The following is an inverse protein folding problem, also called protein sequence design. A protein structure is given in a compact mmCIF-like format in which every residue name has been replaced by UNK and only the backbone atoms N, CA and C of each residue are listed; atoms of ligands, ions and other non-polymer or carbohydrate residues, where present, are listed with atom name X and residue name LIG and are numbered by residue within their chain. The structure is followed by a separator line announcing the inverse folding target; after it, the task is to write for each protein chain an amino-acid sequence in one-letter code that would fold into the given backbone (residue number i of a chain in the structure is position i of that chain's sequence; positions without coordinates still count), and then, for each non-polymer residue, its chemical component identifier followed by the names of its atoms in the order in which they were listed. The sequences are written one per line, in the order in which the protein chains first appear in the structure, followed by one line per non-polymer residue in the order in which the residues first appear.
data_IF_356587414972
#
_entry.id   IF_356587414972
#
_cell.length_a   1.000
_cell.length_b   1.000
_cell.length_c   1.000
_cell.angle_alpha   90.00
_cell.angle_beta   90.00
_cell.angle_gamma   90.00
#
_symmetry.space_group_name_H-M   'P 1'
#
loop_
_entity.id
_entity.type
_entity.pdbx_description
1 polymer ?
#
# COMPACT_ATOMS: atom_id res chain seq x y z
N UNK A 1 45.21 -86.55 21.67
CA UNK A 1 45.85 -86.68 23.02
C UNK A 1 46.25 -85.49 23.57
N UNK A 2 46.03 -85.12 25.04
CA UNK A 2 46.21 -84.02 25.54
C UNK A 2 47.42 -83.74 25.69
N UNK A 3 47.99 -82.26 25.24
CA UNK A 3 49.72 -81.83 25.58
C UNK A 3 49.74 -81.04 26.91
N UNK A 4 50.72 -81.50 27.44
CA UNK A 4 50.94 -80.88 28.96
C UNK A 4 51.57 -79.33 28.09
N UNK A 5 50.91 -78.21 28.94
CA UNK A 5 51.58 -77.20 28.61
C UNK A 5 52.68 -76.98 29.74
N UNK A 6 53.53 -76.12 29.44
CA UNK A 6 54.95 -75.35 30.46
C UNK A 6 54.17 -75.16 31.70
N UNK A 7 53.06 -75.00 32.36
CA UNK A 7 52.29 -74.49 33.32
C UNK A 7 51.79 -75.92 33.94
N UNK A 8 51.87 -76.94 33.18
CA UNK A 8 50.87 -78.13 34.12
C UNK A 8 49.80 -78.57 33.81
N UNK A 9 49.45 -77.85 32.92
CA UNK A 9 47.83 -77.84 32.72
C UNK A 9 47.60 -78.59 31.47
N UNK A 10 46.64 -79.13 31.26
CA UNK A 10 46.43 -79.86 30.02
C UNK A 10 45.41 -79.17 29.34
N UNK A 11 45.97 -79.41 27.64
CA UNK A 11 44.74 -78.40 26.91
C UNK A 11 44.49 -79.16 25.90
N UNK A 12 43.34 -79.36 25.08
CA UNK A 12 43.03 -80.07 23.94
C UNK A 12 42.18 -79.25 23.08
N UNK A 13 42.41 -79.01 21.94
CA UNK A 13 42.03 -78.34 20.75
C UNK A 13 40.81 -79.15 20.06
N UNK A 14 39.66 -78.97 20.30
CA UNK A 14 38.92 -79.36 19.37
C UNK A 14 38.53 -78.65 17.82
N UNK A 15 38.75 -79.29 16.98
CA UNK A 15 38.68 -78.73 15.36
C UNK A 15 37.68 -79.10 14.77
N UNK A 16 37.12 -78.44 13.59
CA UNK A 16 35.96 -79.64 12.82
C UNK A 16 35.13 -79.03 13.32
N UNK A 17 34.49 -77.88 14.24
CA UNK A 17 33.36 -77.95 14.97
C UNK A 17 32.03 -77.04 13.69
N UNK A 18 31.14 -77.49 13.63
CA UNK A 18 30.05 -76.91 12.51
C UNK A 18 30.11 -75.35 13.32
N UNK A 19 29.73 -74.34 12.65
CA UNK A 19 29.22 -73.24 13.67
C UNK A 19 27.60 -73.49 14.20
N UNK A 20 27.50 -72.41 14.88
CA UNK A 20 25.85 -72.30 15.55
C UNK A 20 25.44 -73.52 15.83
N UNK A 21 26.47 -74.47 16.90
CA UNK A 21 25.79 -76.08 17.25
C UNK A 21 26.01 -75.63 18.33
N UNK A 22 25.28 -76.97 19.72
CA UNK A 22 25.72 -76.87 20.76
C UNK A 22 26.06 -78.14 20.60
N UNK A 23 27.52 -77.80 21.82
CA UNK A 23 28.77 -79.42 21.55
C UNK A 23 28.68 -79.73 23.52
N UNK A 24 28.16 -81.06 23.86
CA UNK A 24 28.79 -81.41 24.82
C UNK A 24 29.91 -82.00 24.91
N UNK A 25 30.97 -81.50 25.70
CA UNK A 25 32.57 -82.06 25.81
C UNK A 25 32.17 -82.76 27.05
N UNK A 26 32.71 -83.69 27.17
CA UNK A 26 32.66 -84.95 28.44
C UNK A 26 34.38 -85.60 28.95
N UNK A 27 34.70 -84.87 29.49
CA UNK A 27 36.07 -85.32 30.10
C UNK A 27 36.33 -86.75 30.95
N UNK A 28 36.67 -87.17 30.19
CA UNK A 28 36.70 -89.49 31.08
C UNK A 28 37.91 -89.14 31.30
N UNK A 29 38.35 -89.34 32.93
CA UNK A 29 40.16 -89.67 33.28
C UNK A 29 40.03 -91.11 33.42
N UNK A 30 40.80 -91.68 32.91
CA UNK A 30 41.11 -93.76 32.88
C UNK A 30 42.39 -93.36 34.00
N UNK A 31 42.59 -93.93 34.85
CA UNK A 31 43.92 -94.86 35.50
C UNK A 31 43.44 -96.07 35.73
N UNK A 32 45.15 -96.55 35.04
CA UNK A 32 45.05 -98.54 34.63
C UNK A 32 44.10 -99.15 34.91
N UNK A 33 42.83 -99.58 34.31
CA UNK A 33 42.25 -100.58 34.54
C UNK A 33 40.67 -99.72 35.05
N UNK A 34 40.69 -98.55 35.87
CA UNK A 34 39.39 -98.22 35.95
C UNK A 34 39.10 -97.27 35.53
N UNK A 35 37.88 -96.73 35.46
CA UNK A 35 36.75 -95.57 34.46
C UNK A 35 37.10 -94.89 36.17
N UNK A 36 37.29 -93.33 36.36
CA UNK A 36 36.98 -92.56 37.02
C UNK A 36 35.32 -92.39 37.24
N UNK A 37 34.88 -92.28 38.63
CA UNK A 37 33.43 -91.98 38.52
C UNK A 37 32.90 -89.87 37.72
N UNK A 38 34.15 -89.58 37.90
CA UNK A 38 33.99 -88.02 38.29
C UNK A 38 34.30 -87.29 36.88
N UNK A 39 32.93 -87.40 36.47
CA UNK A 39 32.76 -86.45 34.60
C UNK A 39 31.92 -85.23 34.95
N UNK A 40 33.33 -84.59 34.46
CA UNK A 40 32.99 -83.26 34.36
C UNK A 40 32.70 -83.08 32.32
N UNK A 41 31.49 -82.48 32.24
CA UNK A 41 30.45 -81.96 31.28
C UNK A 41 30.95 -79.97 31.13
N UNK A 42 31.15 -79.88 29.95
CA UNK A 42 31.32 -78.03 29.49
C UNK A 42 30.11 -78.44 28.47
N UNK A 43 29.07 -77.50 28.62
CA UNK A 43 28.60 -77.61 27.09
C UNK A 43 28.88 -76.00 26.85
N UNK A 44 29.04 -75.60 25.04
CA UNK A 44 29.34 -74.61 24.68
C UNK A 44 28.63 -74.63 23.25
N UNK A 45 28.01 -73.16 22.70
CA UNK A 45 27.76 -73.12 21.48
C UNK A 45 28.77 -72.38 20.54
N UNK A 46 28.80 -72.70 19.35
CA UNK A 46 30.04 -72.08 18.67
C UNK A 46 29.37 -70.84 17.75
N UNK A 47 30.11 -69.96 17.95
CA UNK A 47 29.52 -68.49 17.06
C UNK A 47 29.13 -69.10 15.74
N UNK A 48 28.59 -68.19 15.51
CA UNK A 48 27.79 -68.14 13.78
C UNK A 48 29.01 -67.83 12.85
N UNK A 49 28.59 -68.22 11.96
CA UNK A 49 29.66 -67.71 10.78
C UNK A 49 29.28 -66.38 10.28
N UNK A 50 30.32 -65.41 10.33
CA UNK A 50 30.44 -64.30 10.27
C UNK A 50 29.88 -63.54 8.64
N UNK A 51 29.31 -62.73 8.74
CA UNK A 51 29.10 -62.48 6.82
C UNK A 51 30.03 -61.63 6.21
N UNK A 52 30.62 -61.65 5.10
CA UNK A 52 30.88 -60.67 4.26
C UNK A 52 30.70 -59.57 4.60
N UNK A 53 31.89 -58.07 4.64
CA UNK A 53 31.18 -57.00 4.97
C UNK A 53 30.83 -56.15 3.52
N UNK A 54 29.58 -55.34 4.05
CA UNK A 54 29.09 -55.03 2.65
C UNK A 54 30.05 -53.70 1.98
N UNK A 55 29.91 -53.33 0.94
CA UNK A 55 30.77 -51.97 0.21
C UNK A 55 30.13 -50.89 0.91
N UNK A 56 31.05 -49.66 1.07
CA UNK A 56 30.01 -48.47 0.96
C UNK A 56 28.74 -47.84 -0.38
N UNK A 57 29.22 -48.76 -1.65
CA UNK A 57 28.42 -48.84 -2.44
C UNK A 57 26.89 -49.51 -2.40
N UNK A 58 26.79 -50.21 -1.82
CA UNK A 58 25.89 -51.05 -1.28
C UNK A 58 24.57 -50.13 -0.78
N UNK A 59 24.96 -48.77 -0.04
CA UNK A 59 23.29 -47.49 0.09
C UNK A 59 24.10 -46.82 -0.95
N UNK A 60 22.96 -45.89 -0.89
CA UNK A 60 22.90 -44.15 -1.63
C UNK A 60 22.50 -43.38 -0.70
N UNK A 61 22.75 -41.99 -0.63
CA UNK A 61 22.39 -40.90 0.33
C UNK A 61 21.76 -40.01 -0.64
N UNK A 62 20.60 -40.10 -0.90
CA UNK A 62 19.68 -38.50 -0.77
C UNK A 62 19.80 -37.43 -0.09
N UNK A 63 20.84 -36.18 -0.76
CA UNK A 63 20.90 -35.20 0.50
C UNK A 63 19.50 -34.49 0.45
N UNK A 64 18.87 -34.12 -0.78
CA UNK A 64 17.66 -33.09 -0.73
C UNK A 64 16.29 -34.12 0.46
N UNK A 65 16.37 -35.34 0.11
CA UNK A 65 15.70 -35.72 0.97
C UNK A 65 15.66 -36.57 2.11
N UNK A 66 17.10 -36.12 2.30
CA UNK A 66 17.70 -36.51 4.13
C UNK A 66 17.40 -37.98 4.05
N UNK A 67 17.88 -39.46 3.06
CA UNK A 67 17.75 -40.56 3.15
C UNK A 67 18.64 -41.56 2.56
N UNK A 68 18.63 -42.26 3.24
CA UNK A 68 19.38 -43.67 3.60
C UNK A 68 18.94 -44.52 2.72
N UNK A 69 19.15 -45.44 1.56
CA UNK A 69 18.79 -46.43 0.78
C UNK A 69 19.52 -47.53 0.79
N UNK A 70 18.72 -48.81 1.05
CA UNK A 70 20.00 -50.15 0.92
C UNK A 70 19.53 -50.55 -0.63
N UNK A 71 20.64 -50.69 -1.02
CA UNK A 71 21.18 -51.18 -2.51
C UNK A 71 21.47 -52.68 -2.65
N UNK A 72 21.73 -52.82 -1.51
CA UNK A 72 22.06 -54.74 -1.27
C UNK A 72 21.17 -55.41 -1.43
N UNK A 73 21.42 -56.69 -1.58
CA UNK A 73 20.71 -57.46 -1.54
C UNK A 73 20.25 -58.12 -0.79
N UNK A 74 20.40 -57.91 0.46
CA UNK A 74 20.30 -58.41 1.93
C UNK A 74 19.58 -57.26 2.94
N UNK A 75 19.17 -57.17 4.27
CA UNK A 75 19.03 -56.32 5.05
C UNK A 75 20.47 -55.80 5.16
N UNK A 76 20.24 -54.36 5.61
CA UNK A 76 21.40 -53.82 6.02
C UNK A 76 21.14 -53.46 7.29
N UNK A 77 21.95 -52.96 8.34
CA UNK A 77 21.85 -52.07 9.59
C UNK A 77 22.63 -50.69 9.74
N UNK A 78 22.76 -49.84 10.21
CA UNK A 78 23.11 -48.75 10.32
C UNK A 78 23.38 -47.90 11.43
N UNK A 79 24.60 -47.07 11.78
CA UNK A 79 24.66 -46.71 13.05
C UNK A 79 25.95 -45.77 13.10
N UNK A 80 25.91 -44.26 13.67
CA UNK A 80 26.62 -43.16 13.72
C UNK A 80 28.37 -44.06 14.25
N UNK A 81 28.38 -45.15 14.62
CA UNK A 81 29.80 -45.40 15.10
C UNK A 81 29.68 -47.17 14.45
N UNK A 82 30.88 -47.26 14.68
CA UNK A 82 31.14 -48.69 14.34
C UNK A 82 31.08 -49.43 15.57
N UNK A 83 31.27 -49.31 16.51
CA UNK A 83 31.29 -49.74 17.76
C UNK A 83 29.77 -49.89 18.64
N UNK A 84 28.79 -49.20 17.90
CA UNK A 84 26.93 -49.24 18.53
C UNK A 84 26.73 -50.53 18.47
N UNK A 85 26.07 -49.69 20.16
CA UNK A 85 25.29 -50.96 20.99
C UNK A 85 23.82 -51.29 20.40
N UNK A 86 23.31 -50.01 19.61
CA UNK A 86 22.38 -50.41 18.46
C UNK A 86 22.05 -50.10 17.76
N UNK A 87 22.06 -50.93 16.36
CA UNK A 87 21.38 -50.90 15.01
C UNK A 87 20.43 -50.34 14.57
N UNK A 88 20.06 -49.48 13.50
CA UNK A 88 18.95 -48.80 12.74
C UNK A 88 18.98 -50.36 11.17
N UNK A 89 17.64 -51.40 11.52
CA UNK A 89 17.70 -51.86 10.48
C UNK A 89 17.09 -51.07 8.94
N UNK A 90 17.92 -51.17 8.02
CA UNK A 90 17.28 -50.83 6.26
C UNK A 90 16.82 -52.03 5.64
N UNK A 91 15.73 -52.24 6.05
CA UNK A 91 15.06 -53.80 4.53
C UNK A 91 15.86 -53.63 3.30
N UNK A 92 16.18 -54.53 2.35
CA UNK A 92 16.57 -54.82 1.55
C UNK A 92 15.72 -53.33 0.46
N UNK A 93 16.37 -53.22 -0.53
CA UNK A 93 15.69 -51.87 -1.31
C UNK A 93 15.04 -50.96 -0.13
N UNK A 94 14.83 -50.81 1.09
CA UNK A 94 14.03 -49.84 1.95
C UNK A 94 15.15 -48.66 2.10
N UNK A 95 14.30 -47.22 2.45
CA UNK A 95 14.78 -46.13 2.96
C UNK A 95 14.75 -45.89 4.32
N UNK A 96 15.33 -45.07 4.63
CA UNK A 96 14.98 -44.48 6.21
C UNK A 96 15.94 -43.20 6.48
N UNK A 97 14.97 -42.53 6.88
CA UNK A 97 15.14 -40.88 6.80
C UNK A 97 16.60 -40.62 8.21
N UNK A 98 17.22 -39.81 7.63
CA UNK A 98 18.83 -39.69 8.35
C UNK A 98 18.32 -38.17 9.66
N UNK A 99 17.73 -37.55 9.44
CA UNK A 99 16.62 -36.26 10.14
C UNK A 99 17.56 -36.59 11.88
N UNK A 100 17.59 -37.74 12.52
CA UNK A 100 17.94 -37.78 13.82
C UNK A 100 19.78 -37.78 13.73
N UNK A 101 20.19 -37.95 13.23
CA UNK A 101 21.61 -37.94 13.30
C UNK A 101 21.68 -36.37 12.51
N UNK A 102 20.99 -35.58 11.60
CA UNK A 102 21.26 -34.32 10.98
C UNK A 102 21.06 -32.88 11.97
N UNK A 103 20.28 -33.30 12.97
CA UNK A 103 19.77 -32.24 13.77
C UNK A 103 20.87 -32.14 14.78
N UNK A 104 21.36 -32.95 15.11
CA UNK A 104 22.45 -32.74 15.76
C UNK A 104 23.71 -32.29 15.50
N UNK A 105 24.18 -32.57 14.21
CA UNK A 105 25.40 -31.68 13.36
C UNK A 105 25.02 -30.45 12.91
N UNK A 106 23.67 -30.07 12.65
CA UNK A 106 22.50 -28.76 12.33
C UNK A 106 23.26 -27.79 13.72
N UNK A 107 22.99 -28.38 14.65
CA UNK A 107 23.30 -27.44 15.85
C UNK A 107 24.38 -27.44 15.86
N UNK A 108 25.81 -28.14 16.42
CA UNK A 108 27.01 -28.17 16.49
C UNK A 108 28.15 -27.99 15.48
N UNK A 109 27.76 -27.80 14.25
CA UNK A 109 28.39 -27.76 13.24
C UNK A 109 29.47 -29.05 13.07
N UNK A 110 29.84 -29.43 12.30
CA UNK A 110 30.71 -30.87 12.15
C UNK A 110 30.51 -31.99 10.92
N UNK A 111 30.68 -33.12 11.32
CA UNK A 111 30.52 -34.31 10.44
C UNK A 111 29.90 -35.54 11.44
N UNK A 112 29.14 -36.39 10.95
CA UNK A 112 28.84 -37.60 11.83
C UNK A 112 28.87 -38.97 10.65
N UNK A 113 29.55 -39.98 11.11
CA UNK A 113 30.17 -41.12 10.44
C UNK A 113 28.61 -41.97 10.42
N UNK A 114 28.41 -42.48 9.32
CA UNK A 114 27.24 -43.58 9.17
C UNK A 114 28.16 -44.64 8.82
N UNK A 115 28.04 -45.72 9.41
CA UNK A 115 28.66 -47.39 9.32
C UNK A 115 27.40 -48.03 8.74
N UNK A 116 27.88 -49.02 8.09
CA UNK A 116 27.18 -49.75 7.84
C UNK A 116 27.50 -51.39 8.04
N UNK A 117 26.51 -52.35 7.87
CA UNK A 117 26.89 -54.28 8.16
C UNK A 117 25.41 -54.66 7.86
N UNK A 118 25.55 -55.79 7.23
CA UNK A 118 24.66 -56.82 6.88
C UNK A 118 24.34 -57.20 8.34
N UNK A 119 22.67 -57.56 8.51
CA UNK A 119 22.29 -57.90 9.43
C UNK A 119 21.97 -59.09 9.80
N UNK A 120 22.51 -59.59 10.64
CA UNK A 120 22.43 -60.90 11.62
C UNK A 120 21.06 -61.66 10.48
N UNK A 121 21.40 -62.90 10.61
CA UNK A 121 20.12 -63.89 10.08
C UNK A 121 20.06 -64.60 11.09
N UNK A 122 19.21 -66.33 11.04
CA UNK A 122 19.42 -67.21 11.69
C UNK A 122 20.77 -68.11 11.69
N UNK A 123 21.34 -68.11 10.47
CA UNK A 123 22.03 -68.96 10.39
C UNK A 123 23.89 -68.17 10.52
N UNK A 124 23.98 -66.82 10.47
CA UNK A 124 25.27 -66.03 10.10
C UNK A 124 25.11 -64.61 11.25
N UNK A 125 26.21 -64.52 11.78
CA UNK A 125 26.46 -63.39 12.21
C UNK A 125 26.32 -62.10 11.72
N UNK A 126 25.94 -60.54 12.30
CA UNK A 126 26.07 -59.72 11.52
C UNK A 126 27.89 -59.18 10.90
N UNK A 127 27.64 -58.78 9.66
CA UNK A 127 29.02 -58.77 9.16
C UNK A 127 30.10 -57.82 9.95
N UNK A 128 31.51 -57.56 9.45
CA UNK A 128 32.11 -56.23 10.04
C UNK A 128 31.19 -55.39 9.56
N UNK A 129 31.50 -54.10 10.35
CA UNK A 129 30.94 -52.63 9.86
C UNK A 129 32.02 -51.82 9.21
N UNK A 130 31.11 -50.99 8.06
CA UNK A 130 31.96 -50.50 7.05
C UNK A 130 31.86 -48.79 7.49
N UNK A 131 32.67 -47.94 7.17
CA UNK A 131 32.07 -46.67 6.56
C UNK A 131 31.55 -46.36 5.67
N UNK A 132 30.12 -45.61 5.60
CA UNK A 132 29.54 -45.95 4.44
C UNK A 132 29.55 -43.98 3.50
N UNK A 133 29.63 -43.07 4.39
CA UNK A 133 29.54 -42.00 4.54
C UNK A 133 29.87 -40.89 6.18
N UNK A 134 30.70 -39.88 5.95
CA UNK A 134 30.57 -39.00 6.84
C UNK A 134 29.66 -37.81 6.25
N UNK A 135 28.16 -37.89 7.29
CA UNK A 135 27.12 -36.96 6.53
C UNK A 135 27.50 -35.65 7.25
N UNK A 136 27.69 -34.67 6.30
CA UNK A 136 27.70 -33.39 6.58
C UNK A 136 27.01 -32.25 6.01
N UNK A 137 26.13 -30.98 6.84
CA UNK A 137 25.56 -29.96 6.49
C UNK A 137 25.99 -28.94 6.22
N UNK A 138 25.11 -28.07 5.76
CA UNK A 138 25.73 -26.81 5.01
C UNK A 138 25.53 -25.89 6.19
N UNK A 139 26.50 -24.51 6.00
CA UNK A 139 26.69 -24.05 7.19
C UNK A 139 25.47 -23.17 7.28
N UNK A 140 25.29 -22.45 8.35
CA UNK A 140 24.59 -21.50 8.71
C UNK A 140 24.94 -19.83 8.17
N UNK A 141 23.53 -19.51 7.50
CA UNK A 141 23.63 -18.51 6.50
C UNK A 141 24.49 -17.32 7.65
N UNK A 142 25.63 -16.73 6.60
CA UNK A 142 25.86 -15.69 7.15
C UNK A 142 25.16 -14.23 7.21
N UNK A 143 25.12 -13.41 8.30
CA UNK A 143 24.81 -12.10 8.12
C UNK A 143 24.31 -11.73 7.07
N UNK A 144 25.53 -10.97 6.41
CA UNK A 144 25.27 -10.88 5.10
C UNK A 144 24.48 -11.43 3.66
N UNK A 145 23.83 -11.97 4.21
CA UNK A 145 22.81 -13.12 3.42
C UNK A 145 21.66 -13.22 4.09
N UNK A 146 21.32 -12.57 4.91
CA UNK A 146 20.46 -12.35 5.87
C UNK A 146 19.02 -11.63 4.98
N UNK A 147 17.91 -12.25 4.63
CA UNK A 147 16.71 -11.55 3.88
C UNK A 147 16.71 -9.94 4.20
N UNK A 148 16.51 -9.12 3.36
CA UNK A 148 16.18 -8.05 3.53
C UNK A 148 14.46 -7.61 3.37
N UNK A 149 14.24 -6.63 4.00
CA UNK A 149 12.79 -6.36 3.60
C UNK A 149 13.03 -4.69 3.24
N UNK A 150 12.17 -4.49 2.21
CA UNK A 150 11.97 -3.37 1.96
C UNK A 150 10.65 -3.27 2.23
N UNK A 151 10.25 -2.32 3.35
CA UNK A 151 8.71 -1.41 4.06
C UNK A 151 8.08 -0.79 2.96
N UNK A 152 8.62 0.04 2.57
CA UNK A 152 7.85 0.74 1.55
C UNK A 152 7.36 0.11 -0.24
N UNK A 153 8.37 -0.75 -0.18
CA UNK A 153 7.42 -0.98 -1.43
C UNK A 153 6.94 -2.88 -0.98
N UNK A 154 6.82 -3.01 0.42
CA UNK A 154 5.99 -4.09 0.58
C UNK A 154 6.82 -5.91 -0.11
N UNK A 155 8.38 -5.66 -0.44
CA UNK A 155 9.09 -7.11 -0.82
C UNK A 155 10.26 -7.08 -0.42
N UNK A 156 10.45 -8.46 -0.36
CA UNK A 156 11.55 -8.84 0.62
C UNK A 156 12.49 -9.81 -0.29
N UNK A 157 13.84 -9.57 0.16
CA UNK A 157 15.16 -9.98 -1.33
C UNK A 157 15.96 -10.93 -0.31
N UNK A 158 16.17 -12.17 -1.27
CA UNK A 158 16.36 -13.83 -0.71
C UNK A 158 17.26 -13.64 -1.72
N UNK A 159 18.68 -14.25 -1.33
CA UNK A 159 19.58 -14.94 -1.99
C UNK A 159 18.95 -15.93 -2.28
N UNK A 160 20.06 -15.84 -4.25
CA UNK A 160 19.68 -17.06 -4.77
C UNK A 160 20.12 -18.38 -4.24
N UNK A 161 21.62 -18.26 -3.31
CA UNK A 161 21.97 -19.45 -2.60
C UNK A 161 21.01 -19.64 -1.20
N UNK A 162 19.97 -19.49 -1.32
CA UNK A 162 19.19 -20.12 0.34
C UNK A 162 17.57 -20.34 -0.39
N UNK A 163 17.62 -21.35 0.45
CA UNK A 163 16.05 -21.83 -0.09
C UNK A 163 15.18 -21.02 1.33
N UNK A 164 13.98 -20.66 1.35
CA UNK A 164 13.16 -20.25 1.85
C UNK A 164 11.51 -20.77 2.41
N UNK A 165 11.13 -20.58 3.45
CA UNK A 165 9.67 -21.00 3.78
C UNK A 165 9.06 -19.83 4.01
N UNK A 166 7.95 -18.86 4.09
CA UNK A 166 7.00 -18.14 4.46
C UNK A 166 5.85 -19.03 5.30
N UNK A 167 5.86 -18.66 7.03
CA UNK A 167 5.05 -18.97 7.83
C UNK A 167 4.09 -17.80 8.30
N UNK A 168 3.11 -18.21 8.25
CA UNK A 168 1.80 -17.13 8.58
C UNK A 168 1.23 -17.40 9.67
N UNK A 169 1.46 -16.27 10.70
CA UNK A 169 0.48 -16.34 12.04
C UNK A 169 1.35 -17.35 12.98
N UNK A 170 1.13 -17.82 13.77
CA UNK A 170 0.88 -18.56 15.22
C UNK A 170 1.71 -20.10 14.62
N UNK A 171 1.58 -20.63 13.66
CA UNK A 171 2.30 -21.78 13.40
C UNK A 171 4.06 -21.39 13.00
N UNK A 172 5.07 -22.21 13.87
CA UNK A 172 5.96 -22.30 14.51
C UNK A 172 7.04 -23.00 13.53
N UNK A 173 6.57 -23.68 13.18
CA UNK A 173 7.32 -25.08 12.35
C UNK A 173 7.32 -25.23 10.73
N UNK A 174 8.66 -24.63 10.11
CA UNK A 174 8.49 -24.40 8.56
C UNK A 174 8.47 -25.32 8.07
N UNK A 175 7.30 -25.63 6.95
CA UNK A 175 7.57 -27.24 6.16
C UNK A 175 8.60 -27.06 4.80
N UNK A 176 9.34 -27.68 4.80
CA UNK A 176 10.54 -27.32 3.76
C UNK A 176 10.13 -28.14 2.76
N UNK A 177 8.90 -29.24 2.68
CA UNK A 177 8.57 -29.56 1.41
C UNK A 177 8.13 -28.91 0.65
N UNK A 178 7.66 -27.89 0.78
CA UNK A 178 7.00 -26.74 0.05
C UNK A 178 8.17 -25.15 -0.21
N UNK A 179 9.31 -25.29 0.29
CA UNK A 179 10.46 -24.31 0.26
C UNK A 179 10.96 -23.93 -1.02
N UNK A 180 10.98 -22.53 -1.30
CA UNK A 180 11.23 -21.92 -2.79
C UNK A 180 12.22 -21.40 -2.65
N UNK A 181 13.34 -21.40 -3.85
CA UNK A 181 14.44 -20.58 -3.41
C UNK A 181 14.51 -18.85 -3.72
N UNK A 182 15.62 -18.61 -3.53
CA UNK A 182 15.58 -16.71 -3.26
C UNK A 182 15.63 -16.84 -4.97
N UNK A 183 15.22 -15.81 -5.17
CA UNK A 183 15.99 -14.85 -6.73
C UNK A 183 16.78 -14.06 -6.16
N UNK A 184 17.51 -13.48 -5.72
CA UNK A 184 18.52 -12.19 -5.48
C UNK A 184 17.60 -10.87 -5.74
N UNK A 185 16.51 -11.19 -6.00
CA UNK A 185 15.72 -10.04 -6.53
C UNK A 185 14.15 -9.72 -5.24
N UNK A 186 13.87 -8.66 -5.61
CA UNK A 186 12.59 -8.37 -4.78
C UNK A 186 11.35 -9.53 -5.33
N UNK A 187 10.70 -10.07 -3.87
CA UNK A 187 9.31 -10.45 -4.02
C UNK A 187 8.54 -10.13 -2.97
N UNK A 188 7.36 -9.65 -3.57
CA UNK A 188 6.21 -9.05 -2.76
C UNK A 188 5.70 -9.99 -2.05
N UNK A 189 5.32 -8.98 -1.19
CA UNK A 189 4.80 -9.77 0.29
C UNK A 189 3.45 -9.01 0.76
N UNK A 190 2.98 -8.20 0.19
CA UNK A 190 1.89 -7.67 0.16
C UNK A 190 0.54 -8.55 0.49
N UNK A 191 0.63 -9.55 0.00
CA UNK A 191 -0.42 -10.36 0.45
C UNK A 191 0.23 -11.64 1.75
N UNK A 192 1.05 -11.06 2.37
CA UNK A 192 1.79 -11.70 3.60
C UNK A 192 1.65 -10.92 4.78
N UNK A 193 1.20 -9.83 4.61
CA UNK A 193 1.39 -8.63 5.48
C UNK A 193 0.22 -8.69 6.17
N UNK A 194 -0.18 -9.23 7.32
CA UNK A 194 -1.29 -8.94 8.00
C UNK A 194 -1.40 -7.75 9.24
N UNK A 195 -2.41 -7.16 9.32
CA UNK A 195 -2.83 -6.51 10.33
C UNK A 195 -2.84 -7.19 12.15
N UNK A 196 -3.04 -9.00 11.52
CA UNK A 196 -3.80 -9.01 13.28
C UNK A 196 -2.66 -10.00 13.79
N UNK A 197 -1.53 -10.34 12.83
CA UNK A 197 -0.09 -11.10 13.50
C UNK A 197 1.19 -11.27 12.30
N UNK A 198 2.18 -11.42 12.61
CA UNK A 198 3.05 -11.27 12.16
C UNK A 198 3.33 -12.78 11.37
N UNK A 199 4.57 -12.40 10.43
CA UNK A 199 4.32 -13.81 9.76
C UNK A 199 5.88 -14.06 9.86
N UNK A 200 6.60 -15.26 9.74
CA UNK A 200 7.98 -15.66 10.31
C UNK A 200 8.74 -16.14 8.45
N UNK A 201 9.86 -15.46 8.23
CA UNK A 201 10.84 -16.27 6.82
C UNK A 201 11.37 -17.05 7.61
N UNK A 202 11.79 -18.00 7.45
CA UNK A 202 12.76 -19.16 7.71
C UNK A 202 13.39 -19.27 6.61
N UNK A 203 14.81 -19.38 6.22
CA UNK A 203 15.92 -19.53 5.36
C UNK A 203 16.94 -19.98 5.46
N UNK A 204 17.23 -21.19 4.94
CA UNK A 204 19.00 -21.79 5.07
C UNK A 204 19.41 -21.93 3.72
N UNK A 205 20.76 -22.67 3.65
CA UNK A 205 21.18 -23.23 2.81
C UNK A 205 20.60 -24.43 2.16
N UNK A 206 20.37 -24.63 0.91
CA UNK A 206 19.90 -25.64 0.13
C UNK A 206 20.83 -27.02 0.70
N UNK A 207 20.21 -28.45 0.25
CA UNK A 207 20.98 -29.64 0.28
C UNK A 207 21.74 -29.63 -0.93
N UNK A 208 23.12 -29.82 -1.29
CA UNK A 208 23.62 -29.86 -2.73
C UNK A 208 24.11 -31.54 -2.62
N UNK A 209 23.32 -32.20 -3.82
CA UNK A 209 23.93 -33.38 -4.25
C UNK A 209 25.61 -33.78 -4.51
N UNK A 210 26.16 -32.16 -5.54
CA UNK A 210 27.13 -31.90 -5.93
C UNK A 210 28.04 -32.19 -5.02
N UNK A 211 27.85 -31.25 -3.76
CA UNK A 211 28.76 -30.78 -2.68
C UNK A 211 28.79 -31.56 -1.31
N UNK A 212 27.69 -32.89 -2.00
CA UNK A 212 27.19 -34.31 -0.83
C UNK A 212 27.16 -33.19 0.58
N UNK A 213 26.65 -32.53 0.90
CA UNK A 213 25.75 -31.41 1.68
C UNK A 213 23.94 -31.67 2.06
N UNK A 214 23.87 -31.74 3.02
CA UNK A 214 22.51 -31.71 3.48
C UNK A 214 22.40 -30.53 3.56
N UNK A 215 21.00 -30.01 4.10
CA UNK A 215 20.43 -28.26 4.32
C UNK A 215 21.00 -27.83 5.68
N UNK A 216 21.59 -26.93 5.33
CA UNK A 216 21.83 -26.04 6.50
C UNK A 216 21.08 -25.81 8.02
N UNK A 217 21.16 -25.42 8.94
CA UNK A 217 20.43 -24.90 9.89
C UNK A 217 19.52 -23.55 9.56
N UNK A 218 18.33 -23.62 9.47
CA UNK A 218 17.42 -22.52 9.36
C UNK A 218 17.20 -21.23 10.53
N UNK A 219 18.05 -20.51 9.51
CA UNK A 219 17.61 -19.06 10.56
C UNK A 219 15.99 -18.06 10.09
N UNK A 220 15.76 -17.64 10.84
CA UNK A 220 14.70 -16.72 10.69
C UNK A 220 14.68 -15.02 10.98
N UNK A 221 13.59 -14.50 10.19
CA UNK A 221 13.51 -13.31 10.11
C UNK A 221 12.00 -12.93 10.53
N UNK A 222 11.71 -11.73 11.08
CA UNK A 222 10.11 -11.60 11.07
C UNK A 222 9.62 -10.83 9.42
N UNK A 223 8.34 -10.76 9.36
CA UNK A 223 7.35 -10.22 8.69
C UNK A 223 6.61 -8.96 9.76
N UNK A 224 7.03 -8.11 10.32
CA UNK A 224 5.92 -7.62 11.56
C UNK A 224 4.52 -6.96 11.06
N UNK A 225 3.44 -7.01 11.66
CA UNK A 225 1.94 -6.78 11.24
C UNK A 225 2.35 -5.31 10.57
N UNK A 226 0.78 -4.73 10.01
CA UNK A 226 0.46 -3.39 9.88
C UNK A 226 0.57 -2.83 11.47
N UNK A 227 0.87 -1.73 11.50
CA UNK A 227 0.29 -0.79 12.62
C UNK A 227 -1.35 -0.50 12.42
N UNK A 228 -2.14 0.09 12.89
CA UNK A 228 -3.19 0.26 12.72
C UNK A 228 -3.77 1.69 12.21
N UNK A 229 -4.72 1.23 11.86
CA UNK A 229 -5.57 2.99 10.22
C UNK A 229 -4.84 3.96 11.29
N UNK A 230 -4.92 4.95 11.22
CA UNK A 230 -5.49 6.36 11.57
C UNK A 230 -7.23 6.38 12.07
N UNK A 231 -7.37 7.44 12.49
CA UNK A 231 -9.20 7.57 12.42
C UNK A 231 -9.53 7.97 10.63
N UNK A 232 -10.74 7.91 10.71
CA UNK A 232 -11.11 8.12 9.13
C UNK A 232 -11.00 9.40 8.87
N UNK A 233 -11.40 9.69 7.79
CA UNK A 233 -11.50 11.48 7.36
C UNK A 233 -13.12 11.29 8.04
N UNK A 234 -13.28 12.45 8.15
CA UNK A 234 -14.89 13.07 8.36
C UNK A 234 -15.17 14.40 7.30
N UNK A 235 -16.65 14.36 7.13
CA UNK A 235 -17.11 15.37 6.15
C UNK A 235 -16.63 17.05 7.01
N UNK A 236 -16.38 17.16 8.27
CA UNK A 236 -15.78 18.21 8.73
C UNK A 236 -14.55 18.70 8.90
N UNK A 237 -13.86 17.60 8.10
CA UNK A 237 -12.45 17.46 8.02
C UNK A 237 -11.77 18.50 6.62
N UNK A 238 -12.46 18.34 5.89
CA UNK A 238 -13.04 18.81 4.39
C UNK A 238 -12.94 19.91 4.00
N UNK A 239 -12.13 20.72 3.57
CA UNK A 239 -12.66 22.06 2.80
C UNK A 239 -12.90 21.51 1.26
N UNK A 240 -13.76 22.30 0.55
CA UNK A 240 -14.23 21.57 -1.05
C UNK A 240 -13.95 23.01 -1.73
N UNK A 241 -13.47 22.96 -2.83
CA UNK A 241 -13.65 24.41 -4.07
C UNK A 241 -13.99 23.07 -5.47
N UNK A 242 -14.45 24.06 -5.97
CA UNK A 242 -14.26 23.37 -7.87
C UNK A 242 -13.58 22.33 -8.24
N UNK A 243 -12.00 22.87 -7.77
CA UNK A 243 -10.41 22.13 -8.15
C UNK A 243 -9.80 21.77 -6.71
N UNK A 244 -10.40 21.89 -5.95
CA UNK A 244 -9.21 21.31 -5.14
C UNK A 244 -10.08 20.62 -3.59
N UNK A 245 -9.78 19.70 -2.73
CA UNK A 245 -9.93 19.21 -1.89
C UNK A 245 -8.72 19.38 -0.34
N UNK A 246 -8.89 20.02 0.34
CA UNK A 246 -8.16 20.63 1.80
C UNK A 246 -8.52 19.30 2.75
N UNK A 247 -7.74 18.89 2.95
CA UNK A 247 -8.42 17.84 4.63
C UNK A 247 -7.38 18.66 5.64
N UNK A 248 -8.05 19.48 6.71
CA UNK A 248 -8.05 20.35 7.91
C UNK A 248 -7.70 18.90 9.24
N UNK A 249 -7.03 18.60 8.47
CA UNK A 249 -6.35 17.89 9.95
C UNK A 249 -4.44 18.03 10.67
N UNK A 250 -4.72 17.98 11.87
CA UNK A 250 -3.25 18.41 12.18
C UNK A 250 -2.24 16.81 12.01
N UNK A 251 -1.47 16.97 11.57
CA UNK A 251 -0.28 15.72 11.48
C UNK A 251 0.87 16.33 11.66
N UNK A 252 1.22 16.83 13.19
CA UNK A 252 2.54 17.19 13.28
C UNK A 252 4.02 16.11 13.07
N UNK A 253 4.00 14.62 13.17
CA UNK A 253 4.75 13.94 12.53
C UNK A 253 4.97 13.70 11.42
N UNK A 254 4.05 14.46 10.22
CA UNK A 254 4.08 14.61 8.98
C UNK A 254 4.46 12.54 8.91
N UNK A 255 3.32 11.67 10.04
CA UNK A 255 3.20 10.40 9.46
C UNK A 255 2.30 10.06 8.75
N UNK A 256 1.09 10.67 8.93
CA UNK A 256 0.15 10.37 8.15
C UNK A 256 -0.08 10.69 6.30
N UNK A 257 -0.62 9.95 5.71
CA UNK A 257 -0.76 10.19 3.95
C UNK A 257 -2.05 10.23 3.69
N UNK A 258 -2.44 10.85 3.22
CA UNK A 258 -4.04 11.06 2.33
C UNK A 258 -3.83 10.51 0.98
N UNK A 259 -5.07 9.55 0.28
CA UNK A 259 -5.05 9.33 -1.04
C UNK A 259 -6.21 9.60 -1.68
N UNK A 260 -6.32 9.75 -2.85
CA UNK A 260 -7.40 9.76 -2.86
C UNK A 260 -7.97 9.13 -4.72
N UNK A 261 -9.46 9.01 -5.16
CA UNK A 261 -9.77 8.39 -6.32
C UNK A 261 -10.50 8.94 -6.94
N UNK A 262 -11.00 8.63 -8.18
CA UNK A 262 -12.29 8.82 -8.73
C UNK A 262 -13.29 7.79 -8.15
N UNK A 263 -14.49 8.37 -8.09
CA UNK A 263 -15.39 7.89 -7.00
C UNK A 263 -15.97 6.38 -7.40
N UNK A 264 -15.90 6.70 -9.29
CA UNK A 264 -16.61 5.27 -10.33
C UNK A 264 -15.36 4.64 -10.90
N UNK A 265 -13.70 4.90 -10.31
CA UNK A 265 -13.10 4.14 -10.76
C UNK A 265 -12.94 2.81 -9.55
N UNK A 266 -12.21 1.67 -9.90
CA UNK A 266 -11.85 0.88 -9.24
C UNK A 266 -10.39 0.64 -8.83
N UNK A 267 -9.90 1.41 -9.53
CA UNK A 267 -8.51 1.97 -9.61
C UNK A 267 -7.58 1.84 -8.31
N UNK A 268 -6.16 1.81 -8.20
CA UNK A 268 -5.78 2.40 -6.86
C UNK A 268 -5.31 3.58 -6.53
N UNK A 269 -5.22 4.00 -5.55
CA UNK A 269 -5.67 5.45 -4.66
C UNK A 269 -4.45 6.51 -4.90
N UNK A 270 -4.14 7.60 -5.01
CA UNK A 270 -3.19 8.00 -5.65
C UNK A 270 -2.89 8.88 -4.68
N UNK A 271 -1.57 8.38 -3.89
CA UNK A 271 -1.34 9.09 -2.70
C UNK A 271 -0.17 10.47 -2.82
N UNK A 272 -0.57 11.54 -1.89
CA UNK A 272 -0.24 12.39 -1.87
C UNK A 272 0.85 12.83 -0.26
N UNK A 273 1.98 13.79 -0.77
CA UNK A 273 2.69 14.14 0.07
C UNK A 273 2.30 15.65 1.03
N UNK A 274 1.62 15.47 2.13
CA UNK A 274 0.49 17.11 2.41
C UNK A 274 -0.97 17.22 2.39
N UNK A 275 -2.17 17.80 2.85
CA UNK A 275 -2.91 17.97 2.78
C UNK A 275 -3.98 18.34 1.85
N UNK A 276 -3.40 18.51 0.72
CA UNK A 276 -4.01 19.31 -0.03
C UNK A 276 -4.01 18.10 -1.35
N UNK A 277 -5.24 18.40 -1.99
CA UNK A 277 -5.59 17.57 -3.65
C UNK A 277 -5.98 18.07 -4.42
N UNK A 278 -4.81 19.07 -5.26
CA UNK A 278 -5.33 19.78 -6.78
C UNK A 278 -5.73 19.52 -7.91
N UNK A 279 -6.06 20.26 -9.04
CA UNK A 279 -6.00 20.03 -10.13
C UNK A 279 -7.36 18.98 -10.41
N UNK A 280 -8.01 18.77 -9.98
CA UNK A 280 -9.66 18.24 -9.58
C UNK A 280 -10.50 18.66 -10.53
N UNK A 281 -11.36 17.55 -11.15
CA UNK A 281 -13.11 18.26 -12.49
C UNK A 281 -13.80 18.68 -11.10
N UNK A 282 -14.47 20.27 -11.63
CA UNK A 282 -15.21 20.71 -11.25
C UNK A 282 -16.45 19.53 -11.17
N UNK A 283 -17.54 20.25 -9.77
CA UNK A 283 -18.60 19.06 -10.16
C UNK A 283 -18.34 17.41 -10.66
N UNK A 284 -16.85 16.75 -9.74
CA UNK A 284 -17.10 15.02 -9.63
C UNK A 284 -17.04 14.97 -8.48
N UNK A 285 -17.42 13.43 -8.03
CA UNK A 285 -16.86 12.75 -7.18
C UNK A 285 -16.04 11.58 -6.85
N UNK A 286 -15.32 12.38 -6.06
CA UNK A 286 -14.02 11.57 -5.46
C UNK A 286 -14.23 10.79 -4.08
N UNK A 287 -13.19 9.80 -3.77
CA UNK A 287 -13.15 9.01 -2.56
C UNK A 287 -11.66 9.95 -2.39
N UNK A 288 -11.69 10.14 -0.68
CA UNK A 288 -10.47 10.49 -0.16
C UNK A 288 -10.59 9.56 1.24
N UNK A 289 -9.29 9.00 1.47
CA UNK A 289 -8.72 8.47 2.23
C UNK A 289 -7.61 8.48 3.26
N UNK A 290 -6.95 7.87 4.12
CA UNK A 290 -5.59 7.90 4.91
C UNK A 290 -5.40 6.78 5.27
N UNK A 291 -3.56 6.39 5.57
CA UNK A 291 -2.96 5.72 6.24
C UNK A 291 -2.08 6.57 6.68
N UNK A 292 -1.50 5.56 8.06
CA UNK A 292 -0.03 5.55 8.20
C UNK A 292 1.06 5.62 7.15
N UNK A 293 2.15 6.16 6.80
CA UNK A 293 3.42 6.24 6.15
C UNK A 293 3.99 4.83 6.07
N UNK A 294 4.64 4.33 5.18
CA UNK A 294 5.67 3.46 5.24
C UNK A 294 7.04 4.17 5.41
N UNK A 295 7.38 3.04 7.01
CA UNK A 295 8.46 3.98 8.01
C UNK A 295 10.08 3.31 7.20
N UNK A 296 11.13 3.24 8.01
CA UNK A 296 12.04 2.81 7.49
C UNK A 296 12.20 0.94 8.19
N UNK A 297 11.41 0.46 8.84
CA UNK A 297 11.13 -0.28 9.92
C UNK A 297 9.79 -0.60 10.08
N UNK A 298 8.87 -0.49 9.26
CA UNK A 298 7.49 -0.68 9.44
C UNK A 298 6.87 -0.16 8.33
N UNK A 299 5.67 -1.03 7.76
CA UNK A 299 4.62 -1.22 6.73
C UNK A 299 3.67 0.22 6.67
N UNK A 300 3.41 0.46 5.72
CA UNK A 300 2.26 1.52 5.90
C UNK A 300 0.86 0.99 6.72
N UNK A 301 0.31 1.54 6.96
CA UNK A 301 -1.27 0.73 7.88
C UNK A 301 -1.84 0.57 6.37
N UNK A 302 -2.69 -0.28 6.82
CA UNK A 302 -4.13 -0.05 6.36
C UNK A 302 -4.70 1.35 6.15
N UNK A 303 -5.58 1.52 5.07
CA UNK A 303 -5.84 2.50 4.76
C UNK A 303 -7.73 2.75 5.81
N UNK A 304 -7.74 3.69 5.72
CA UNK A 304 -9.42 4.19 6.54
C UNK A 304 -10.23 3.97 5.12
N UNK A 305 -11.42 4.06 5.91
CA UNK A 305 -12.91 3.88 5.40
C UNK A 305 -12.66 5.16 4.35
N UNK A 306 -12.69 5.12 2.94
CA UNK A 306 -12.90 6.38 2.11
C UNK A 306 -14.03 7.20 2.37
N UNK A 307 -13.79 8.32 2.57
CA UNK A 307 -15.17 8.88 2.46
C UNK A 307 -15.40 9.63 1.20
N UNK A 308 -16.49 9.60 0.58
CA UNK A 308 -17.21 9.91 -0.48
C UNK A 308 -16.96 11.78 -0.63
N UNK A 309 -16.88 12.13 -1.06
CA UNK A 309 -16.76 13.70 -1.19
C UNK A 309 -16.82 14.05 -2.87
N UNK A 310 -17.69 15.61 -3.20
CA UNK A 310 -17.83 16.25 -5.01
C UNK A 310 -17.19 17.43 -4.56
N UNK A 311 -16.54 17.56 -5.25
CA UNK A 311 -16.11 18.85 -5.90
C UNK A 311 -17.08 20.07 -6.06
N UNK A 312 -16.82 21.25 -5.68
CA UNK A 312 -17.91 22.21 -6.11
C UNK A 312 -17.65 23.03 -7.76
N UNK A 313 -18.64 22.93 -8.26
CA UNK A 313 -18.63 23.12 -9.26
C UNK A 313 -18.28 24.89 -9.96
N UNK A 314 -17.94 25.00 -11.15
CA UNK A 314 -17.17 26.70 -11.01
C UNK A 314 -18.51 27.28 -12.34
N UNK A 315 -18.52 28.28 -12.04
CA UNK A 315 -19.15 29.12 -13.01
C UNK A 315 -18.75 30.44 -13.90
N UNK A 316 -18.59 30.42 -15.25
CA UNK A 316 -17.61 30.98 -16.23
C UNK A 316 -18.64 32.17 -16.99
N UNK A 317 -18.22 33.27 -17.38
CA UNK A 317 -19.15 33.53 -18.46
C UNK A 317 -18.50 33.38 -19.83
N UNK A 318 -19.04 32.80 -21.11
CA UNK A 318 -18.81 32.43 -22.24
C UNK A 318 -19.40 33.01 -23.33
N UNK A 319 -18.99 33.62 -24.39
CA UNK A 319 -19.48 34.47 -25.46
C UNK A 319 -18.49 35.11 -26.22
N UNK A 320 -18.88 35.54 -27.52
CA UNK A 320 -17.99 35.88 -28.38
C UNK A 320 -18.65 37.07 -29.13
N UNK A 321 -18.86 38.02 -28.20
CA UNK A 321 -19.89 39.25 -28.70
C UNK A 321 -19.03 40.54 -28.60
N UNK A 322 -19.40 41.79 -29.31
CA UNK A 322 -18.32 43.16 -29.18
C UNK A 322 -18.63 44.06 -27.47
N UNK A 323 -20.14 43.53 -27.10
CA UNK A 323 -20.68 44.04 -25.95
C UNK A 323 -21.24 42.76 -25.07
N UNK A 324 -20.32 43.07 -24.09
CA UNK A 324 -20.69 41.96 -23.22
C UNK A 324 -21.84 42.06 -22.33
N UNK A 325 -22.30 43.09 -21.55
CA UNK A 325 -23.44 43.25 -21.06
C UNK A 325 -24.83 43.96 -21.65
N UNK A 326 -25.22 44.13 -21.52
CA UNK A 326 -26.54 45.02 -21.51
C UNK A 326 -27.47 45.98 -20.53
N UNK A 327 -27.07 47.05 -19.91
CA UNK A 327 -27.39 47.74 -18.66
C UNK A 327 -27.36 49.09 -18.94
N UNK A 328 -28.33 49.53 -19.35
CA UNK A 328 -29.40 50.75 -19.83
C UNK A 328 -30.27 51.36 -19.16
N UNK A 329 -29.55 52.93 -18.79
CA UNK A 329 -30.33 53.59 -17.82
C UNK A 329 -31.09 54.90 -18.61
N UNK A 330 -31.36 55.26 -17.26
CA UNK A 330 -31.80 56.81 -17.85
C UNK A 330 -31.27 58.04 -16.72
N UNK A 331 -30.89 59.16 -16.56
CA UNK A 331 -30.37 59.94 -15.36
C UNK A 331 -31.40 60.46 -14.11
N UNK A 332 -30.97 60.32 -13.39
CA UNK A 332 -31.83 60.62 -12.56
C UNK A 332 -32.51 58.97 -11.66
N UNK A 333 -32.29 57.80 -12.39
CA UNK A 333 -32.90 56.58 -12.31
C UNK A 333 -31.52 55.72 -11.35
N UNK A 334 -31.88 55.20 -10.18
CA UNK A 334 -31.16 54.62 -9.24
C UNK A 334 -30.54 53.35 -10.19
N UNK A 335 -29.13 52.97 -9.57
CA UNK A 335 -28.53 51.85 -9.87
C UNK A 335 -30.03 50.18 -9.74
N UNK A 336 -30.08 50.29 -9.11
CA UNK A 336 -31.21 49.04 -8.41
C UNK A 336 -32.22 48.93 -9.22
N UNK A 337 -32.38 50.11 -10.50
CA UNK A 337 -33.71 50.01 -10.93
C UNK A 337 -32.83 49.82 -12.30
N UNK A 338 -31.86 49.87 -12.93
CA UNK A 338 -30.91 50.00 -14.39
C UNK A 338 -30.99 48.52 -14.39
N UNK A 339 -31.97 47.44 -15.46
CA UNK A 339 -32.08 46.28 -15.53
C UNK A 339 -30.55 46.03 -16.21
N UNK A 340 -29.89 44.43 -15.94
CA UNK A 340 -28.70 44.36 -16.24
C UNK A 340 -28.66 42.32 -16.35
N UNK A 341 -27.91 42.82 -17.70
CA UNK A 341 -28.07 41.06 -18.28
C UNK A 341 -27.09 40.99 -18.99
N UNK A 342 -26.40 39.80 -19.61
CA UNK A 342 -25.45 39.54 -20.09
C UNK A 342 -26.14 40.00 -21.77
N UNK A 343 -25.58 40.65 -22.48
CA UNK A 343 -25.95 41.15 -24.24
C UNK A 343 -25.94 39.37 -25.08
N UNK A 344 -26.74 39.02 -25.90
CA UNK A 344 -27.19 38.29 -27.07
C UNK A 344 -25.43 37.91 -27.70
N UNK A 345 -25.12 36.31 -27.31
CA UNK A 345 -24.00 35.76 -27.73
C UNK A 345 -23.55 35.24 -26.32
N UNK A 346 -23.65 35.90 -25.37
CA UNK A 346 -23.27 35.55 -23.99
C UNK A 346 -23.72 34.68 -22.89
N UNK A 347 -23.66 33.86 -22.77
CA UNK A 347 -23.83 33.14 -21.61
C UNK A 347 -23.25 32.86 -20.11
N UNK A 348 -24.06 31.96 -19.43
CA UNK A 348 -23.10 31.60 -17.76
C UNK A 348 -23.11 30.19 -18.13
N UNK A 349 -21.86 29.30 -17.95
CA UNK A 349 -21.79 28.20 -18.13
C UNK A 349 -21.31 27.69 -16.86
N UNK A 350 -21.17 26.48 -16.72
CA UNK A 350 -20.87 25.63 -15.13
C UNK A 350 -19.26 25.01 -16.09
N UNK A 351 -18.62 24.02 -15.02
CA UNK A 351 -17.10 23.62 -15.47
C UNK A 351 -17.40 22.17 -16.40
N UNK A 352 -18.24 21.89 -16.86
CA UNK A 352 -18.62 21.14 -17.75
C UNK A 352 -19.03 21.58 -18.96
N UNK A 353 -19.20 22.87 -19.43
CA UNK A 353 -19.31 23.59 -20.29
C UNK A 353 -21.17 23.53 -20.48
N UNK A 354 -21.70 23.29 -19.59
CA UNK A 354 -23.71 23.37 -19.64
C UNK A 354 -23.79 24.90 -19.33
N UNK A 355 -24.86 24.94 -19.67
CA UNK A 355 -25.45 26.52 -19.75
C UNK A 355 -25.94 26.37 -18.33
N UNK A 356 -26.01 27.60 -17.60
CA UNK A 356 -26.56 27.77 -16.11
C UNK A 356 -27.49 29.13 -16.33
N UNK A 357 -28.54 28.76 -16.02
CA UNK A 357 -29.67 29.75 -15.66
C UNK A 357 -30.15 30.57 -14.52
N UNK A 358 -29.66 32.03 -14.45
CA UNK A 358 -29.49 32.56 -13.43
C UNK A 358 -30.33 34.06 -13.57
N UNK A 359 -30.31 35.09 -12.79
CA UNK A 359 -30.26 36.31 -13.18
C UNK A 359 -28.83 37.16 -12.41
N UNK A 360 -29.05 38.29 -13.25
CA UNK A 360 -27.49 39.34 -12.47
C UNK A 360 -28.54 39.87 -11.96
N UNK A 361 -27.61 40.76 -10.53
CA UNK A 361 -27.84 42.05 -10.00
C UNK A 361 -26.77 42.93 -9.68
N UNK A 362 -26.83 44.40 -9.39
CA UNK A 362 -25.95 44.99 -8.91
C UNK A 362 -25.73 44.52 -7.49
N UNK A 363 -24.26 44.80 -7.39
CA UNK A 363 -23.85 44.74 -5.69
C UNK A 363 -23.83 45.61 -4.96
N UNK A 364 -24.10 46.33 -3.46
CA UNK A 364 -23.56 47.22 -2.57
C UNK A 364 -22.26 47.45 -3.36
N UNK A 365 -21.77 49.47 -2.99
CA UNK A 365 -20.67 49.75 -2.94
C UNK A 365 -20.76 50.50 -1.53
N UNK A 366 -19.08 50.07 -1.08
CA UNK A 366 -19.53 51.28 -0.01
C UNK A 366 -20.08 51.53 0.52
N UNK A 367 -20.74 50.03 1.59
CA UNK A 367 -22.43 50.10 1.92
C UNK A 367 -23.31 50.90 1.73
N UNK A 368 -23.09 51.19 0.79
CA UNK A 368 -24.11 51.88 -0.10
C UNK A 368 -25.33 50.82 -1.25
N UNK A 369 -26.50 50.67 -0.38
CA UNK A 369 -27.09 49.30 -1.46
C UNK A 369 -27.27 50.36 -2.85
N UNK A 370 -27.66 49.42 -3.43
CA UNK A 370 -27.95 49.97 -5.00
C UNK A 370 -28.77 51.15 -5.35
N UNK A 371 -29.76 50.96 -4.57
CA UNK A 371 -31.09 51.86 -4.06
C UNK A 371 -30.59 53.05 -4.73
N UNK A 372 -29.65 53.14 -3.44
CA UNK A 372 -29.09 54.52 -2.95
C UNK A 372 -27.99 55.32 -4.23
N UNK A 373 -27.44 54.63 -5.12
CA UNK A 373 -26.00 54.63 -6.04
C UNK A 373 -26.84 54.84 -7.29
N UNK A 374 -26.85 56.59 -7.86
CA UNK A 374 -27.39 57.28 -9.23
C UNK A 374 -25.91 57.49 -10.00
N UNK A 375 -25.96 56.44 -11.38
CA UNK A 375 -25.07 56.95 -12.12
C UNK A 375 -25.29 58.18 -12.93
N UNK A 376 -24.25 58.61 -13.14
CA UNK A 376 -24.25 59.97 -14.20
C UNK A 376 -24.22 59.77 -15.76
N UNK A 377 -24.66 60.83 -16.50
CA UNK A 377 -24.25 60.25 -17.95
C UNK A 377 -22.98 60.22 -18.08
N UNK A 378 -21.84 59.97 -19.34
CA UNK A 378 -20.71 59.65 -19.19
C UNK A 378 -19.67 59.61 -18.03
N UNK A 379 -19.99 58.92 -16.84
CA UNK A 379 -19.31 59.04 -15.54
C UNK A 379 -18.47 57.75 -15.94
N UNK A 380 -18.64 56.99 -17.11
CA UNK A 380 -17.58 55.52 -17.04
C UNK A 380 -17.60 54.51 -15.84
N UNK A 381 -17.91 55.04 -14.81
CA UNK A 381 -17.50 54.09 -13.68
C UNK A 381 -18.24 52.88 -14.15
N UNK A 382 -17.84 51.77 -13.21
CA UNK A 382 -18.16 50.64 -13.56
C UNK A 382 -18.55 50.21 -11.83
N UNK A 383 -19.56 49.55 -11.78
CA UNK A 383 -19.97 48.93 -10.56
C UNK A 383 -20.30 46.86 -10.59
N UNK A 384 -20.17 46.27 -9.53
CA UNK A 384 -19.92 45.28 -9.79
C UNK A 384 -21.32 44.76 -9.81
N UNK A 385 -21.53 43.60 -10.30
CA UNK A 385 -22.53 42.54 -11.38
C UNK A 385 -22.43 41.30 -10.25
N UNK A 386 -23.50 40.77 -9.73
CA UNK A 386 -23.28 39.16 -9.37
C UNK A 386 -24.70 38.11 -10.02
N UNK A 387 -24.27 37.50 -10.30
CA UNK A 387 -24.59 36.22 -11.03
C UNK A 387 -25.61 35.31 -9.49
N UNK A 388 -27.25 35.17 -10.18
CA UNK A 388 -27.58 34.20 -8.84
C UNK A 388 -28.28 33.20 -9.59
N UNK A 389 -27.59 32.08 -9.43
CA UNK A 389 -28.17 30.97 -10.06
C UNK A 389 -29.69 30.43 -9.97
N UNK A 390 -30.87 29.99 -11.04
CA UNK A 390 -31.57 29.61 -10.33
C UNK A 390 -31.94 28.49 -9.68
N UNK A 391 -31.56 27.21 -9.98
CA UNK A 391 -30.91 26.25 -9.32
C UNK A 391 -30.13 26.56 -7.90
N UNK A 392 -31.03 27.20 -6.48
CA UNK A 392 -29.98 26.62 -5.45
C UNK A 392 -29.56 25.47 -5.01
N UNK A 393 -30.17 24.25 -5.80
CA UNK A 393 -29.50 23.59 -4.93
C UNK A 393 -27.93 22.86 -5.35
N UNK A 394 -27.28 23.71 -6.86
CA UNK A 394 -26.05 23.38 -7.00
C UNK A 394 -24.84 24.05 -6.30
N UNK A 395 -24.02 23.41 -6.35
CA UNK A 395 -23.28 24.29 -5.10
C UNK A 395 -21.91 24.14 -5.76
N UNK A 396 -21.66 25.80 -5.52
CA UNK A 396 -20.44 26.90 -6.74
C UNK A 396 -19.42 27.01 -5.78
N UNK A 397 -18.14 26.83 -6.12
CA UNK A 397 -17.00 27.32 -5.24
C UNK A 397 -16.91 28.88 -4.96
N UNK A 398 -17.55 29.56 -5.71
CA UNK A 398 -17.71 30.69 -5.32
C UNK A 398 -18.70 31.67 -6.32
N UNK A 399 -18.97 32.63 -5.82
CA UNK A 399 -19.93 33.70 -6.25
C UNK A 399 -19.57 34.10 -7.60
N UNK A 400 -20.29 34.21 -8.79
CA UNK A 400 -19.45 34.78 -9.77
C UNK A 400 -20.22 36.17 -10.13
N UNK A 401 -18.78 36.96 -10.17
CA UNK A 401 -19.01 38.79 -10.24
C UNK A 401 -18.48 38.88 -11.28
N UNK A 402 -18.22 40.11 -11.76
CA UNK A 402 -18.21 40.92 -12.97
C UNK A 402 -18.43 42.29 -12.42
N UNK A 403 -17.71 43.47 -13.59
CA UNK A 403 -17.37 44.79 -13.75
C UNK A 403 -18.52 45.39 -14.97
N UNK A 404 -19.20 45.64 -14.62
CA UNK A 404 -20.31 46.63 -15.54
C UNK A 404 -20.62 48.27 -15.73
N UNK A 405 -20.30 48.58 -16.62
CA UNK A 405 -20.45 50.44 -16.85
C UNK A 405 -21.61 50.44 -17.24
N UNK A 406 -22.79 51.22 -16.64
CA UNK A 406 -24.36 50.77 -17.48
C UNK A 406 -23.88 52.52 -18.47
N UNK A 407 -24.87 52.03 -19.73
CA UNK A 407 -24.65 53.31 -20.30
C UNK A 407 -26.34 53.94 -19.60
N UNK A 408 -25.88 55.14 -19.48
CA UNK A 408 -27.07 56.46 -18.88
C UNK A 408 -27.27 57.01 -20.14
N UNK A 409 -28.34 57.05 -20.27
CA UNK A 409 -29.18 58.22 -21.69
C UNK A 409 -29.20 59.42 -20.58
N UNK A 410 -29.37 60.86 -21.36
CA UNK A 410 -29.84 61.97 -20.71
C UNK A 410 -31.37 61.75 -20.45
N UNK A 411 -31.48 62.50 -19.36
CA UNK A 411 -33.35 62.20 -18.89
C UNK A 411 -33.30 63.49 -20.25
N UNK A 412 -34.69 63.11 -20.98
CA UNK A 412 -35.59 63.93 -21.82
C UNK A 412 -36.66 65.19 -20.85
N UNK A 413 -35.26 66.04 -20.75
CA UNK A 413 -36.07 67.39 -19.67
C UNK A 413 -37.49 68.01 -20.55
N UNK A 414 -38.34 67.82 -20.18
CA UNK A 414 -39.71 69.19 -20.74
C UNK A 414 -39.66 70.12 -19.77
N UNK A 415 -39.43 71.61 -19.92
CA UNK A 415 -39.68 72.59 -19.43
C UNK A 415 -40.50 73.37 -19.94
N UNK A 416 -41.21 74.39 -19.75
CA UNK A 416 -41.90 75.90 -20.12
C UNK A 416 -41.10 76.79 -18.88
N UNK A 417 -41.05 78.23 -19.61
CA UNK A 417 -40.68 79.23 -18.89
C UNK A 417 -41.67 80.02 -19.43
N UNK A 418 -41.97 80.71 -17.79
CA UNK A 418 -42.87 81.83 -18.31
C UNK A 418 -41.92 83.44 -18.13
N UNK A 419 -41.99 84.87 -18.73
CA UNK A 419 -41.50 85.89 -18.68
C UNK A 419 -42.90 87.19 -18.11
N UNK A 420 -42.41 88.21 -16.99
CA UNK A 420 -43.38 88.87 -16.95
C UNK A 420 -43.41 90.15 -17.87
N UNK A 421 -44.76 90.55 -17.58
CA UNK A 421 -44.81 91.66 -18.52
C UNK A 421 -43.75 92.95 -17.94
N UNK A 422 -43.55 93.38 -19.53
CA UNK A 422 -42.70 94.61 -19.06
C UNK A 422 -43.01 95.40 -19.42
N UNK A 423 -43.14 97.25 -18.68
CA UNK A 423 -42.66 98.62 -19.35
C UNK A 423 -41.81 98.88 -20.57
N UNK A 424 -42.39 99.63 -21.46
CA UNK A 424 -41.39 99.51 -22.70
C UNK A 424 -40.59 100.24 -22.08
N UNK A 425 -38.97 99.82 -22.45
CA UNK A 425 -37.98 100.46 -21.93
C UNK A 425 -36.63 100.72 -22.87
N UNK A 426 -37.54 100.66 -24.28
CA UNK A 426 -36.41 100.46 -25.43
C UNK A 426 -35.21 99.30 -25.39
N UNK A 427 -35.42 98.35 -24.72
CA UNK A 427 -34.48 96.80 -24.59
C UNK A 427 -35.70 95.72 -25.21
N UNK A 428 -34.70 94.86 -25.90
CA UNK A 428 -34.95 93.16 -25.89
C UNK A 428 -35.27 92.77 -24.53
N UNK A 429 -34.73 93.14 -23.60
CA UNK A 429 -34.27 92.14 -22.10
C UNK A 429 -35.91 92.08 -21.48
N UNK A 430 -36.22 90.45 -21.27
CA UNK A 430 -36.97 90.22 -20.46
C UNK A 430 -36.71 89.42 -19.31
N UNK A 431 -37.94 89.46 -18.18
CA UNK A 431 -37.19 89.41 -16.93
C UNK A 431 -38.50 87.80 -16.66
N UNK A 432 -37.56 86.81 -16.39
CA UNK A 432 -37.84 85.30 -16.05
C UNK A 432 -39.18 85.33 -15.09
N UNK A 433 -40.49 85.22 -15.37
CA UNK A 433 -41.43 85.05 -13.48
C UNK A 433 -41.19 83.69 -13.09
N UNK A 434 -41.27 82.60 -13.91
CA UNK A 434 -41.21 80.98 -13.59
C UNK A 434 -40.52 80.42 -14.46
N UNK A 435 -39.93 79.30 -14.01
CA UNK A 435 -39.24 78.02 -14.90
C UNK A 435 -40.09 76.76 -14.19
N UNK A 436 -40.64 75.91 -15.03
CA UNK A 436 -41.03 74.67 -14.62
C UNK A 436 -40.67 73.79 -15.21
N UNK A 437 -40.29 72.90 -14.63
CA UNK A 437 -40.19 71.18 -15.19
C UNK A 437 -40.82 70.57 -15.15
N UNK A 438 -41.39 69.35 -16.24
CA UNK A 438 -42.26 68.29 -15.94
C UNK A 438 -41.19 66.93 -15.67
N UNK A 439 -42.17 66.30 -14.91
CA UNK A 439 -41.49 64.98 -13.77
C UNK A 439 -40.72 65.35 -12.65
N UNK A 440 -40.41 64.14 -12.19
CA UNK A 440 -39.40 64.05 -10.83
C UNK A 440 -38.26 64.73 -10.68
N UNK A 441 -37.82 65.52 -12.01
CA UNK A 441 -36.35 65.99 -11.53
C UNK A 441 -36.22 67.64 -10.96
N UNK A 442 -35.47 67.69 -9.82
CA UNK A 442 -35.84 69.01 -8.92
C UNK A 442 -34.31 69.62 -9.41
N UNK A 443 -34.37 70.44 -10.17
CA UNK A 443 -33.09 70.94 -10.30
C UNK A 443 -33.21 72.49 -9.72
N UNK A 444 -31.59 72.66 -9.57
CA UNK A 444 -31.25 74.28 -9.00
C UNK A 444 -30.89 74.96 -10.39
N UNK A 445 -31.45 76.59 -9.86
CA UNK A 445 -31.27 77.52 -10.84
C UNK A 445 -29.89 77.78 -10.45
N UNK A 446 -29.05 78.22 -11.44
CA UNK A 446 -27.15 79.01 -11.45
C UNK A 446 -26.64 77.70 -11.11
N UNK A 447 -26.96 76.26 -10.71
CA UNK A 447 -26.26 75.20 -10.50
C UNK A 447 -26.12 73.98 -11.53
N UNK A 448 -27.55 73.85 -11.91
CA UNK A 448 -27.57 72.59 -12.71
C UNK A 448 -28.58 73.42 -14.19
N UNK A 449 -29.00 74.35 -14.19
CA UNK A 449 -29.35 75.27 -15.16
C UNK A 449 -29.38 76.68 -15.33
N UNK A 450 -29.11 77.32 -16.44
CA UNK A 450 -28.88 78.78 -16.32
C UNK A 450 -30.46 78.98 -17.43
N UNK A 451 -30.99 80.03 -17.49
CA UNK A 451 -32.02 80.58 -18.36
C UNK A 451 -32.03 81.88 -18.57
N UNK A 452 -32.10 82.44 -19.94
CA UNK A 452 -31.98 83.92 -20.46
C UNK A 452 -33.40 83.69 -21.20
N UNK A 453 -34.23 85.20 -21.15
CA UNK A 453 -35.20 84.91 -21.95
C UNK A 453 -34.97 86.33 -22.91
N UNK A 454 -35.49 87.00 -23.88
CA UNK A 454 -35.40 88.17 -24.65
C UNK A 454 -37.11 88.18 -25.62
N UNK A 455 -37.22 89.39 -25.69
CA UNK A 455 -38.39 89.37 -26.93
C UNK A 455 -37.60 89.68 -28.08
N UNK A 456 -38.55 89.58 -29.33
CA UNK A 456 -38.05 89.05 -30.36
C UNK A 456 -37.57 90.71 -30.85
N UNK A 457 -38.41 91.74 -30.53
CA UNK A 457 -37.68 93.09 -30.82
C UNK A 457 -38.42 93.67 -29.52
N UNK A 458 -37.79 95.33 -29.61
CA UNK A 458 -37.83 95.87 -28.85
C UNK A 458 -39.19 97.10 -28.74
N UNK A 459 -39.92 96.51 -29.85
CA UNK A 459 -41.30 97.36 -30.10
C UNK A 459 -42.35 96.97 -28.97
N UNK A 460 -43.44 98.21 -29.17
CA UNK A 460 -44.94 97.91 -27.92
C UNK A 460 -45.54 96.55 -29.01
N UNK A 461 -45.81 95.56 -27.77
CA UNK A 461 -47.01 95.04 -28.43
C UNK A 461 -47.71 93.73 -27.20
N UNK A 462 -48.84 93.39 -27.57
CA UNK A 462 -49.08 92.33 -26.62
C UNK A 462 -48.72 91.20 -27.30
N UNK A 463 -48.60 89.44 -26.16
CA UNK A 463 -48.14 88.25 -26.95
C UNK A 463 -46.59 88.50 -27.77
N UNK A 464 -45.49 89.10 -27.61
CA UNK A 464 -45.19 89.05 -28.36
C UNK A 464 -44.26 87.11 -27.45
N UNK A 465 -43.64 86.89 -28.61
CA UNK A 465 -42.74 85.90 -28.34
C UNK A 465 -41.39 85.77 -28.09
#
# INVERSE_FOLDING_TARGET
PLRESSSGNYEYTITDLDPDKEYHVRLMIKKEGTLSLDVTYVNFQTEKVRQEAPKAADVSINYEQETLENKASCDLEYAASKDAQSWTTIRQGGKVRLTGLLDNIRESGGSVPVYIRKKASSSMSASEAVLAADLQTQAIPEESNKPNIDYRKEEITISSSLQYVIVNGTNTSPNWTSAKMGSGSGISITDIISSDHESTVYYRYAASNTDKKFAGKPESITIPKRTAAPAAITEGEVTITGTTITINRTNPENDIEYGYRDVDSDGAFTWIDGTEIQGLYPAHGYQVTSRIKAKENAFASERTQPLNVSTKDTLRIVGNGTQKWDAKGTYGVSLAQIPVSLASGYGVYNGANQPVAGTWSWEPENSSPASGIYPKVKDNKAYTVKFTPTDSSASYDRTLTDSVVPEISKYPLKFSVAVKDKTYDGTKNADISSVTFEGSVILQKDKDYTVTASFDDASVGNNKS
#
